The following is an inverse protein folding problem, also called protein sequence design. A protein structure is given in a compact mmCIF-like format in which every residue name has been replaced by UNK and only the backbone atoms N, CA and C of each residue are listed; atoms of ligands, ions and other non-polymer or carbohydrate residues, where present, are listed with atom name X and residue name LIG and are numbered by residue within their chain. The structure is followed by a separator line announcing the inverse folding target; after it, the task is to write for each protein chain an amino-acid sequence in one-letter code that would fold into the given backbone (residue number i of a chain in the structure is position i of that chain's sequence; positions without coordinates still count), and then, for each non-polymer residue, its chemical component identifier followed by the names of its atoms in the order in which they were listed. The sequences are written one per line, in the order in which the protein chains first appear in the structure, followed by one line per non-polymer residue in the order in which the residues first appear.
data_IF_268019515400
#
_entry.id   IF_268019515400
#
_cell.length_a   1.000
_cell.length_b   1.000
_cell.length_c   1.000
_cell.angle_alpha   90.00
_cell.angle_beta   90.00
_cell.angle_gamma   90.00
#
_symmetry.space_group_name_H-M   'P 1'
#
loop_
_entity.id
_entity.type
_entity.pdbx_description
1 polymer ?
#
# COMPACT_ATOMS: atom_id res chain seq x y z
N UNK A 1 13.40 5.27 14.32
CA UNK A 1 13.60 3.94 13.24
C UNK A 1 13.73 5.23 11.93
N UNK A 2 14.92 5.21 11.14
CA UNK A 2 15.30 5.69 10.05
C UNK A 2 13.76 5.21 9.20
N UNK A 3 13.34 5.91 7.96
CA UNK A 3 12.85 5.05 7.18
C UNK A 3 12.55 4.12 6.67
N UNK A 4 13.76 4.13 5.78
CA UNK A 4 14.29 3.17 5.28
C UNK A 4 14.80 1.89 5.74
N UNK A 5 15.21 1.74 7.29
CA UNK A 5 14.72 0.69 8.01
C UNK A 5 13.89 0.01 7.78
N UNK A 6 12.22 0.91 8.49
CA UNK A 6 11.12 0.46 8.49
C UNK A 6 10.86 0.03 6.88
N UNK A 7 11.33 0.39 6.30
CA UNK A 7 10.66 -0.27 4.46
C UNK A 7 11.73 -1.56 4.43
N UNK A 8 12.68 -1.64 5.22
CA UNK A 8 13.76 -2.81 5.08
C UNK A 8 12.71 -4.08 6.02
N UNK A 9 11.69 -3.93 6.66
CA UNK A 9 11.25 -4.59 7.44
C UNK A 9 9.78 -5.46 6.43
N UNK A 10 9.29 -5.17 5.60
CA UNK A 10 8.59 -5.81 4.69
C UNK A 10 8.93 -6.39 3.71
N UNK A 11 10.14 -6.17 2.75
CA UNK A 11 10.45 -6.96 2.02
C UNK A 11 10.70 -8.20 2.77
N UNK A 12 10.46 -9.46 1.86
CA UNK A 12 10.06 -10.69 1.91
C UNK A 12 9.24 -11.34 2.44
N UNK A 13 8.00 -10.38 3.02
CA UNK A 13 6.94 -10.31 3.16
C UNK A 13 5.71 -10.89 2.10
N UNK A 14 4.83 -12.12 2.21
CA UNK A 14 3.94 -12.17 1.07
C UNK A 14 2.42 -11.49 1.41
N UNK A 15 1.98 -10.87 0.12
CA UNK A 15 0.99 -9.88 -0.03
C UNK A 15 -0.27 -11.04 0.04
N UNK A 16 -0.92 -11.12 1.39
CA UNK A 16 -1.90 -12.04 1.70
C UNK A 16 -3.40 -11.83 1.08
N UNK A 17 -3.85 -10.10 1.55
CA UNK A 17 -5.30 -9.58 0.79
C UNK A 17 -4.72 -8.35 -0.19
N UNK A 18 -5.48 -8.17 -0.82
CA UNK A 18 -6.02 -6.99 -1.47
C UNK A 18 -6.92 -5.94 -1.41
N UNK A 19 -7.69 -4.98 -1.28
CA UNK A 19 -9.03 -4.78 -1.47
C UNK A 19 -8.92 -3.20 -1.67
N UNK A 20 -9.81 -2.66 -2.01
CA UNK A 20 -10.56 -1.36 -2.52
C UNK A 20 -11.66 -0.57 -1.35
N UNK A 21 -11.58 0.32 -0.93
CA UNK A 21 -12.46 1.15 -0.31
C UNK A 21 -13.12 2.12 -0.95
N UNK A 22 -14.80 2.15 -0.95
CA UNK A 22 -15.57 2.82 -2.03
C UNK A 22 -14.89 3.96 -2.54
N UNK A 23 -14.03 4.66 -1.83
CA UNK A 23 -13.12 5.56 -2.88
C UNK A 23 -11.81 5.44 -3.84
N UNK A 24 -11.98 4.26 -4.44
CA UNK A 24 -10.65 3.57 -4.77
C UNK A 24 -9.48 3.41 -3.90
N UNK A 25 -9.51 3.73 -3.22
CA UNK A 25 -7.83 3.71 -2.31
C UNK A 25 -7.75 2.00 -2.34
N UNK A 26 -6.29 1.78 -2.74
CA UNK A 26 -5.84 0.70 -2.57
C UNK A 26 -5.37 0.13 -0.94
N UNK A 27 -5.72 -0.84 -0.99
CA UNK A 27 -5.18 -1.60 0.38
C UNK A 27 -4.21 -2.80 0.20
N UNK A 28 -3.36 -3.13 0.73
CA UNK A 28 -2.57 -4.64 0.75
C UNK A 28 -2.36 -4.50 1.93
N UNK A 29 -2.49 -6.45 2.64
CA UNK A 29 -2.41 -6.88 3.66
C UNK A 29 -1.18 -7.55 3.37
N UNK A 30 -0.18 -7.61 4.34
CA UNK A 30 1.41 -8.22 4.27
C UNK A 30 1.29 -9.48 5.74
N UNK A 31 1.67 -10.60 5.01
CA UNK A 31 2.20 -11.17 6.20
C UNK A 31 0.91 -12.34 6.56
N UNK A 32 0.72 -12.72 8.08
CA UNK A 32 -0.29 -13.58 8.50
C UNK A 32 -1.96 -12.64 8.64
N UNK A 33 -2.91 -13.38 8.12
CA UNK A 33 -4.23 -12.13 8.06
C UNK A 33 -4.93 -12.64 9.41
N UNK A 34 -4.96 -11.61 10.29
CA UNK A 34 -5.83 -11.63 11.58
C UNK A 34 -7.34 -10.82 11.14
N UNK A 35 -8.43 -12.21 11.18
CA UNK A 35 -9.85 -11.50 10.66
C UNK A 35 -10.25 -10.46 11.44
N UNK A 36 -10.99 -9.81 10.99
CA UNK A 36 -11.12 -8.88 11.79
C UNK A 36 -12.80 -9.04 12.55
N UNK A 37 -13.20 -8.69 13.78
CA UNK A 37 -13.87 -9.13 14.55
C UNK A 37 -15.43 -7.70 14.51
N UNK A 38 -14.77 -6.63 13.97
CA UNK A 38 -16.07 -6.04 13.60
C UNK A 38 -16.53 -6.17 12.81
N UNK A 39 -18.20 -5.56 12.87
CA UNK A 39 -18.39 -5.68 11.61
C UNK A 39 -19.16 -4.49 10.69
N UNK A 40 -19.52 -4.35 9.74
CA UNK A 40 -20.26 -3.34 9.12
C UNK A 40 -21.53 -2.94 9.79
N UNK A 41 -21.80 -1.69 9.10
CA UNK A 41 -23.23 -1.16 9.34
C UNK A 41 -24.48 -2.63 8.49
N UNK A 42 -24.09 -3.11 7.86
CA UNK A 42 -25.02 -4.12 7.17
C UNK A 42 -24.87 -5.63 7.75
N UNK A 43 -23.73 -5.69 8.87
CA UNK A 43 -23.47 -7.11 9.45
C UNK A 43 -22.22 -7.73 9.10
N UNK A 44 -21.74 -7.58 7.70
CA UNK A 44 -20.81 -8.53 7.01
C UNK A 44 -19.73 -7.57 7.98
N UNK A 45 -18.72 -9.06 7.68
CA UNK A 45 -17.12 -8.89 8.55
C UNK A 45 -16.49 -7.68 7.85
N UNK A 46 -15.81 -6.52 8.25
CA UNK A 46 -14.85 -5.92 8.01
C UNK A 46 -13.50 -6.65 7.17
N UNK A 47 -12.48 -6.10 6.80
CA UNK A 47 -11.92 -6.66 5.64
C UNK A 47 -10.92 -7.12 6.71
N UNK A 48 -9.89 -8.45 6.71
CA UNK A 48 -8.72 -8.75 7.20
C UNK A 48 -7.77 -8.01 7.45
N UNK A 49 -7.07 -7.99 8.47
CA UNK A 49 -5.64 -7.24 8.47
C UNK A 49 -4.60 -8.06 8.66
N UNK A 50 -3.57 -8.11 7.65
CA UNK A 50 -1.85 -8.30 8.40
C UNK A 50 -1.72 -7.54 9.34
N UNK A 51 -0.15 -8.58 9.14
CA UNK A 51 0.69 -8.09 9.83
C UNK A 51 1.39 -6.28 9.58
N UNK A 52 1.21 -5.95 8.57
CA UNK A 52 1.52 -4.93 8.20
C UNK A 52 0.84 -4.69 7.15
N UNK A 53 -0.48 -3.50 7.05
CA UNK A 53 -1.10 -2.66 5.93
C UNK A 53 -0.94 -1.73 5.12
N UNK A 54 -0.48 -2.09 4.06
CA UNK A 54 0.04 -0.59 2.89
C UNK A 54 -1.06 -0.42 2.15
N UNK A 55 -1.36 1.25 2.39
CA UNK A 55 -2.71 2.31 1.95
C UNK A 55 -1.99 2.53 0.79
N UNK A 56 -2.71 3.09 -0.43
CA UNK A 56 -1.98 3.95 -1.17
C UNK A 56 -3.35 4.58 -1.55
N UNK A 57 -3.43 6.11 -1.36
CA UNK A 57 -4.99 7.36 -1.37
C UNK A 57 -4.86 7.22 -2.93
N UNK A 58 -4.14 8.75 -3.31
CA UNK A 58 -5.05 9.77 -4.07
C UNK A 58 -4.64 9.26 -5.84
N UNK A 59 -3.17 9.26 -5.96
CA UNK A 59 -2.80 8.48 -7.56
C UNK A 59 -1.93 7.21 -7.04
N UNK A 60 -2.05 6.24 -7.88
CA UNK A 60 -1.79 4.77 -7.68
C UNK A 60 -1.36 4.68 -9.31
N UNK A 61 -0.18 3.51 -9.62
CA UNK A 61 -0.57 3.04 -10.54
C UNK A 61 0.49 1.10 -10.33
N UNK A 62 -0.15 0.43 -10.97
CA UNK A 62 0.87 -0.97 -11.20
C UNK A 62 1.55 -0.78 -12.47
N UNK A 63 2.77 -1.13 -12.44
CA UNK A 63 3.62 -0.87 -13.51
C UNK A 63 4.52 -2.76 -13.86
N UNK A 64 4.46 -2.66 -14.93
CA UNK A 64 5.55 -3.68 -15.38
C UNK A 64 6.74 -2.56 -15.56
N UNK A 65 7.81 -3.72 -16.14
CA UNK A 65 9.36 -2.69 -16.57
C UNK A 65 9.35 -1.80 -17.33
N UNK A 66 8.61 -1.49 -18.06
CA UNK A 66 8.45 -0.34 -18.98
C UNK A 66 7.04 0.00 -19.31
N UNK A 67 6.18 -0.30 -18.49
CA UNK A 67 4.53 -0.07 -18.89
C UNK A 67 4.23 0.27 -17.57
N UNK A 68 3.10 1.26 -17.91
CA UNK A 68 1.62 1.26 -16.87
C UNK A 68 0.66 -0.11 -17.07
N UNK A 69 0.72 -1.04 -16.37
CA UNK A 69 -0.30 -2.05 -16.65
C UNK A 69 -1.45 -1.40 -15.69
N UNK A 70 -2.02 -0.82 -15.01
CA UNK A 70 -3.17 -0.67 -14.59
C UNK A 70 -2.92 0.93 -13.60
N UNK A 71 -3.74 1.71 -13.16
CA UNK A 71 -3.62 2.70 -12.12
C UNK A 71 -5.41 3.32 -11.68
N UNK A 72 -4.83 4.04 -10.84
CA UNK A 72 -6.82 4.29 -10.23
C UNK A 72 -7.52 4.55 -11.21
N UNK A 73 -7.48 5.49 -12.44
CA UNK A 73 -8.25 6.16 -12.91
C UNK A 73 -8.96 4.78 -14.28
N UNK A 74 -8.28 3.18 -13.83
CA UNK A 74 -9.14 2.46 -14.71
C UNK A 74 -10.22 2.00 -14.34
N UNK A 75 -10.88 1.38 -15.30
CA UNK A 75 -11.99 0.42 -14.79
C UNK A 75 -12.20 -0.34 -13.52
N UNK A 76 -13.18 -0.55 -12.66
CA UNK A 76 -12.52 -1.12 -11.57
C UNK A 76 -12.43 -2.59 -11.65
N UNK A 77 -12.83 -3.47 -12.92
CA UNK A 77 -13.19 -4.55 -13.10
C UNK A 77 -11.57 -5.18 -13.59
N UNK A 78 -11.07 -3.87 -14.50
CA UNK A 78 -9.38 -3.88 -14.58
C UNK A 78 -8.84 -3.86 -13.26
N UNK A 79 -8.75 -3.04 -12.39
CA UNK A 79 -7.92 -2.80 -11.05
C UNK A 79 -8.44 -3.58 -10.01
N UNK A 80 -9.36 -4.47 -10.39
CA UNK A 80 -9.49 -5.93 -9.29
C UNK A 80 -9.02 -6.88 -9.66
N UNK A 81 -8.77 -7.30 -11.46
CA UNK A 81 -8.55 -8.22 -11.91
C UNK A 81 -6.93 -8.13 -11.74
N UNK A 82 -6.00 -6.43 -11.86
CA UNK A 82 -4.46 -6.92 -11.59
C UNK A 82 -4.11 -6.59 -10.16
N UNK A 83 -4.93 -5.98 -9.26
CA UNK A 83 -4.53 -6.33 -7.86
C UNK A 83 -4.50 -7.98 -7.23
N UNK A 84 -5.11 -8.12 -7.82
CA UNK A 84 -5.57 -9.56 -7.59
C UNK A 84 -4.15 -10.63 -8.33
N UNK A 85 -3.96 -10.53 -8.65
CA UNK A 85 -2.48 -11.00 -9.86
C UNK A 85 -1.12 -10.67 -8.29
N UNK A 86 -1.35 -9.52 -7.33
CA UNK A 86 -0.59 -9.38 -6.46
C UNK A 86 -0.85 -10.43 -4.75
N UNK A 87 -1.72 -11.06 -4.98
CA UNK A 87 -2.15 -12.38 -4.12
C UNK A 87 -0.97 -12.85 -4.07
N UNK A 88 -0.29 -13.72 -3.17
CA UNK A 88 0.23 -14.78 -3.34
C UNK A 88 1.88 -14.24 -3.59
N UNK A 89 1.98 -13.10 -4.26
CA UNK A 89 3.43 -13.04 -3.97
C UNK A 89 4.64 -12.06 -3.01
N UNK A 90 5.60 -12.05 -3.81
CA UNK A 90 6.11 -11.41 -2.60
C UNK A 90 6.95 -10.15 -2.53
N UNK A 91 6.94 -9.46 -1.33
CA UNK A 91 7.64 -7.88 -1.77
C UNK A 91 9.23 -8.11 -1.89
N UNK A 92 9.92 -7.86 -3.22
CA UNK A 92 11.29 -7.79 -3.31
C UNK A 92 11.99 -6.80 -2.77
N UNK A 93 11.17 -5.46 -3.07
CA UNK A 93 11.58 -3.88 -3.09
C UNK A 93 10.69 -3.49 -1.74
N UNK A 94 11.17 -1.97 -1.29
CA UNK A 94 10.29 -0.45 -0.97
C UNK A 94 10.79 0.18 -1.21
N UNK A 95 10.93 1.26 -1.57
CA UNK A 95 11.71 2.57 -1.29
C UNK A 95 11.02 3.85 -1.57
N UNK A 96 11.42 4.99 -1.09
CA UNK A 96 10.58 6.25 -0.68
C UNK A 96 10.94 7.09 -1.49
N UNK A 97 11.12 7.81 -2.46
CA UNK A 97 11.62 8.59 -3.09
C UNK A 97 12.35 9.82 -1.97
N UNK A 98 13.20 10.23 -2.04
CA UNK A 98 13.97 11.24 -1.49
C UNK A 98 13.67 13.20 -2.04
N UNK A 99 12.88 13.05 -3.22
CA UNK A 99 12.62 14.34 -3.73
C UNK A 99 11.05 14.55 -3.53
N UNK A 100 10.09 13.57 -3.38
CA UNK A 100 8.65 13.71 -3.62
C UNK A 100 8.64 12.30 -2.76
N UNK A 101 8.18 12.21 -1.74
CA UNK A 101 8.07 11.40 -1.20
C UNK A 101 6.77 10.19 -1.33
N UNK A 102 7.25 9.33 -3.07
CA UNK A 102 6.32 8.77 -3.61
C UNK A 102 7.23 7.42 -3.22
N UNK A 103 5.94 6.34 -2.28
CA UNK A 103 6.62 5.09 -2.47
C UNK A 103 6.17 3.98 -4.04
N UNK A 104 7.08 3.53 -3.58
CA UNK A 104 7.49 2.13 -4.72
C UNK A 104 7.90 0.73 -3.73
N UNK A 105 6.91 -0.36 -4.55
CA UNK A 105 6.77 -1.37 -3.90
C UNK A 105 7.02 -2.32 -5.49
N UNK A 106 7.87 -3.06 -5.39
CA UNK A 106 8.14 -4.08 -6.44
C UNK A 106 7.96 -5.58 -5.55
N UNK A 107 7.32 -6.72 -6.88
CA UNK A 107 6.20 -7.55 -6.32
C UNK A 107 7.41 -8.52 -6.84
N UNK A 108 7.16 -9.78 -6.83
CA UNK A 108 8.11 -11.58 -7.46
C UNK A 108 7.43 -11.59 -8.45
N UNK A 109 6.63 -11.37 -8.81
CA UNK A 109 5.77 -11.61 -10.21
C UNK A 109 6.52 -10.52 -11.49
N UNK A 110 7.03 -9.47 -10.61
CA UNK A 110 8.04 -8.72 -11.72
C UNK A 110 6.86 -7.39 -12.10
N UNK A 111 6.12 -7.13 -11.20
CA UNK A 111 5.04 -6.07 -10.91
C UNK A 111 5.66 -5.08 -10.19
N UNK A 112 4.94 -3.57 -9.92
CA UNK A 112 5.17 -2.87 -9.38
C UNK A 112 4.49 -1.53 -8.80
N UNK A 113 4.28 -1.48 -7.43
CA UNK A 113 2.99 -0.39 -7.12
C UNK A 113 3.86 0.94 -6.85
N UNK A 114 3.65 2.09 -7.74
CA UNK A 114 4.07 3.38 -7.53
C UNK A 114 2.82 3.94 -7.32
N UNK A 115 3.24 5.10 -6.13
CA UNK A 115 2.51 6.29 -5.58
C UNK A 115 2.70 7.49 -5.97
N UNK A 116 1.96 8.31 -6.47
CA UNK A 116 2.25 9.77 -7.13
C UNK A 116 1.53 10.44 -6.54
N UNK A 117 1.66 11.91 -7.43
CA UNK A 117 0.45 13.10 -7.03
C UNK A 117 0.90 13.63 -7.93
N UNK A 118 -0.37 14.54 -8.96
CA UNK A 118 -0.66 15.34 -10.15
C UNK A 118 -0.78 16.85 -9.50
N UNK A 119 -1.85 17.13 -8.33
CA UNK A 119 -1.18 18.03 -7.25
C UNK A 119 -0.76 18.34 -6.36
N UNK A 120 -0.75 19.91 -5.90
CA UNK A 120 0.06 20.46 -5.04
C UNK A 120 0.43 19.53 -3.70
N UNK A 121 -0.54 18.31 -3.38
CA UNK A 121 -0.45 18.03 -2.00
C UNK A 121 0.74 16.85 -1.45
N UNK A 122 1.67 16.51 -2.35
CA UNK A 122 2.28 15.41 -2.67
C UNK A 122 1.27 13.88 -2.28
N UNK A 123 1.71 12.65 -2.94
CA UNK A 123 1.28 11.43 -2.54
C UNK A 123 1.13 11.32 -0.91
N UNK A 124 0.23 10.54 -1.47
CA UNK A 124 -0.80 10.13 0.23
C UNK A 124 -0.58 8.66 0.39
N UNK A 125 0.13 7.87 1.31
CA UNK A 125 0.42 6.62 1.59
C UNK A 125 0.68 6.51 2.71
N UNK A 126 0.40 5.02 3.42
CA UNK A 126 0.58 4.70 4.62
C UNK A 126 0.84 3.23 4.79
N UNK A 127 2.12 2.66 5.29
CA UNK A 127 2.58 1.38 6.10
C UNK A 127 2.05 1.59 7.68
N UNK A 128 1.36 1.16 7.92
CA UNK A 128 0.96 0.20 9.42
C UNK A 128 1.54 -0.62 9.91
N UNK A 129 2.09 -1.15 10.83
CA UNK A 129 2.22 -2.39 11.52
C UNK A 129 1.77 -2.68 13.10
N UNK A 130 1.55 -3.82 13.12
CA UNK A 130 0.69 -4.48 14.01
C UNK A 130 1.87 -3.97 15.61
N UNK A 131 1.14 -3.57 17.00
CA UNK A 131 2.14 -2.48 17.50
C UNK A 131 2.28 -1.42 17.31
N UNK A 132 1.47 -0.65 16.51
CA UNK A 132 1.15 0.94 17.09
C UNK A 132 2.87 1.74 16.00
N UNK A 133 3.85 1.04 15.20
CA UNK A 133 4.49 1.61 14.25
C UNK A 133 3.66 1.87 13.17
N UNK A 134 4.54 3.22 12.41
CA UNK A 134 4.01 3.53 11.14
C UNK A 134 5.07 4.33 10.24
N UNK A 135 4.65 4.10 9.07
CA UNK A 135 5.88 5.62 7.67
C UNK A 135 4.60 5.84 6.86
N UNK A 136 4.20 7.15 6.92
CA UNK A 136 3.17 7.66 6.38
C UNK A 136 3.34 8.88 5.43
N UNK A 137 2.99 9.46 4.72
CA UNK A 137 3.01 11.13 4.15
C UNK A 137 1.92 11.64 3.96
N UNK A 138 1.91 12.81 4.99
CA UNK A 138 1.16 14.12 5.28
C UNK A 138 2.01 15.08 4.81
N UNK A 139 1.08 15.74 3.78
CA UNK A 139 1.38 17.06 2.97
C UNK A 139 2.50 17.13 2.54
N UNK A 140 2.73 15.66 1.84
CA UNK A 140 3.78 15.76 0.78
C UNK A 140 5.38 15.38 2.31
N UNK A 141 4.91 15.23 3.25
CA UNK A 141 6.49 14.97 4.25
C UNK A 141 5.80 13.65 4.80
N UNK A 142 7.24 12.86 4.61
CA UNK A 142 7.50 11.15 5.54
C UNK A 142 7.51 11.49 7.28
N UNK A 143 6.53 10.81 7.58
CA UNK A 143 6.83 10.89 9.21
C UNK A 143 6.71 9.10 9.80
N UNK A 144 6.67 9.01 10.72
CA UNK A 144 7.06 7.83 11.20
C UNK A 144 6.49 8.38 13.07
N UNK A 145 6.53 7.24 13.54
CA UNK A 145 6.39 6.68 15.11
C UNK A 145 7.52 7.71 15.70
N UNK A 146 7.19 8.83 16.26
CA UNK A 146 8.43 9.29 17.32
C UNK A 146 8.69 10.74 16.45
N UNK A 147 7.92 11.25 15.52
CA UNK A 147 7.66 12.53 15.36
C UNK A 147 6.62 13.31 15.38
N UNK A 148 6.62 14.30 16.19
CA UNK A 148 5.49 15.35 16.53
C UNK A 148 4.60 15.41 15.72
N UNK A 149 3.60 15.62 15.91
CA UNK A 149 1.88 16.04 14.96
C UNK A 149 2.54 17.50 14.49
#
# INVERSE_FOLDING_TARGET
MKPGALLNTIVGMPVSHVWFSDYSVFYMELGELTPNTERRRDGSFMNPRGEVSVYAGFDWRIERAQSIWCGRHDSRKRRESVIGSLVGTVLTEATVSSRISELSIGFSNGLWLATFDMSKGGPEWHIGFQGNGYLDTCRGRLRHLGDPD
#
